data_IF_282816631377
#
_entry.id   IF_282816631377
#
_cell.length_a   1.000
_cell.length_b   1.000
_cell.length_c   1.000
_cell.angle_alpha   90.00
_cell.angle_beta   90.00
_cell.angle_gamma   90.00
#
_symmetry.space_group_name_H-M   'P 1'
#
loop_
_entity.id
_entity.type
_entity.pdbx_description
1 polymer ?
#
# COMPACT_ATOMS: atom_id res chain seq x y z
N UNK A 1 -10.68 -4.11 -4.06
CA UNK A 1 -9.94 -4.50 -4.91
C UNK A 1 -8.38 -5.00 -4.37
N UNK A 2 -8.26 -6.47 -4.94
CA UNK A 2 -7.06 -7.18 -4.35
C UNK A 2 -5.91 -6.84 -5.29
N UNK A 3 -4.77 -6.69 -4.95
CA UNK A 3 -3.15 -6.60 -5.79
C UNK A 3 -2.04 -7.57 -5.01
N UNK A 4 -0.96 -7.98 -6.16
CA UNK A 4 0.30 -8.52 -5.42
C UNK A 4 1.27 -8.05 -5.84
N UNK A 5 2.08 -8.01 -4.80
CA UNK A 5 3.73 -7.00 -5.07
C UNK A 5 4.61 -8.01 -4.76
N UNK A 6 5.54 -8.12 -6.06
CA UNK A 6 6.03 -9.66 -5.51
C UNK A 6 7.31 -8.66 -4.20
N UNK A 7 7.49 -7.24 -4.06
CA UNK A 7 8.61 -6.85 -2.94
C UNK A 7 7.85 -5.79 -2.49
N UNK A 8 6.76 -6.44 -1.36
CA UNK A 8 6.02 -5.75 -0.57
C UNK A 8 6.88 -5.00 0.46
N UNK A 9 8.14 -5.24 1.04
CA UNK A 9 9.06 -4.72 1.61
C UNK A 9 9.27 -2.79 0.95
N UNK A 10 9.92 -3.13 0.02
CA UNK A 10 10.47 -2.45 -1.24
C UNK A 10 9.45 -1.35 -1.68
N UNK A 11 7.69 -1.65 -1.62
CA UNK A 11 6.60 -0.56 -1.45
C UNK A 11 6.32 0.41 -0.38
N UNK A 12 6.54 -0.83 1.17
CA UNK A 12 6.18 -0.18 2.26
C UNK A 12 7.04 1.16 2.70
N UNK A 13 8.51 0.87 2.04
CA UNK A 13 9.26 2.17 2.16
C UNK A 13 8.84 3.60 1.29
N UNK A 14 8.83 2.82 -0.33
CA UNK A 14 8.90 3.96 -1.00
C UNK A 14 7.12 4.42 -0.51
N UNK A 15 6.31 3.79 -0.19
CA UNK A 15 4.93 4.89 0.57
C UNK A 15 5.54 5.45 1.56
N UNK A 16 6.40 5.46 2.53
CA UNK A 16 6.58 5.80 4.04
C UNK A 16 7.36 7.09 2.99
N UNK A 17 8.38 7.22 2.20
CA UNK A 17 8.89 8.10 1.39
C UNK A 17 8.34 9.09 1.09
N UNK A 18 6.94 8.57 -0.21
CA UNK A 18 6.56 9.44 -1.14
C UNK A 18 5.49 10.21 -0.47
N UNK A 19 4.77 9.73 0.73
CA UNK A 19 3.37 9.88 1.35
C UNK A 19 3.53 10.34 2.27
N UNK A 20 4.71 11.42 3.17
CA UNK A 20 5.12 10.87 4.77
C UNK A 20 3.32 11.80 5.35
N UNK A 21 2.33 12.10 4.64
CA UNK A 21 1.68 12.71 5.38
C UNK A 21 0.48 11.43 5.54
N UNK A 22 0.74 9.60 5.44
CA UNK A 22 -0.03 9.06 5.24
C UNK A 22 0.18 8.46 7.01
N UNK A 23 -0.52 8.30 7.60
CA UNK A 23 -0.32 7.45 8.89
C UNK A 23 -0.15 6.03 8.91
N UNK A 24 0.76 5.53 9.56
CA UNK A 24 1.05 4.24 8.97
C UNK A 24 1.13 3.54 10.67
N UNK A 25 -0.11 2.62 10.53
CA UNK A 25 -0.50 1.82 11.95
C UNK A 25 0.73 0.18 12.07
N UNK A 26 1.05 -0.05 13.11
CA UNK A 26 1.25 -1.26 12.79
C UNK A 26 0.26 -2.64 12.75
N UNK A 27 1.58 -3.52 12.11
CA UNK A 27 0.95 -5.19 12.17
C UNK A 27 -0.23 -5.55 12.72
N UNK A 28 -1.11 -5.50 12.11
CA UNK A 28 -2.40 -6.42 12.77
C UNK A 28 -1.61 -8.18 12.94
N UNK A 29 -2.92 -8.51 13.81
CA UNK A 29 -2.74 -9.92 13.92
C UNK A 29 -2.02 -10.82 12.69
N UNK A 30 -2.57 -10.63 11.49
CA UNK A 30 -2.02 -11.57 10.38
C UNK A 30 -0.89 -10.72 10.29
N UNK A 31 -0.33 -9.57 10.73
CA UNK A 31 0.99 -9.19 9.81
C UNK A 31 0.38 -7.90 8.47
N UNK A 32 -0.61 -7.82 8.36
CA UNK A 32 -0.48 -6.51 7.41
C UNK A 32 -0.61 -5.50 8.02
N UNK A 33 0.38 -4.60 7.36
CA UNK A 33 0.99 -3.22 7.22
C UNK A 33 -0.35 -2.31 6.96
N UNK A 34 -0.69 -1.31 7.71
CA UNK A 34 -2.10 -0.33 7.12
C UNK A 34 -1.59 1.04 7.01
N UNK A 35 -1.45 1.72 5.95
CA UNK A 35 -1.34 2.93 5.73
C UNK A 35 -3.03 3.72 5.59
N UNK A 36 -3.18 4.78 6.14
CA UNK A 36 -4.48 5.56 6.74
C UNK A 36 -4.21 6.83 5.62
N UNK A 37 -4.60 7.62 4.58
CA UNK A 37 -4.00 8.63 4.13
C UNK A 37 -5.61 9.63 4.43
N UNK A 38 -4.92 10.70 4.34
CA UNK A 38 -5.79 11.75 4.80
C UNK A 38 -7.37 12.05 3.87
N UNK A 39 -7.22 11.45 2.25
CA UNK A 39 -8.71 11.53 1.62
C UNK A 39 -9.14 10.48 2.11
N UNK A 40 -9.00 9.34 2.41
CA UNK A 40 -9.86 7.99 3.25
C UNK A 40 -9.12 7.46 2.71
N UNK A 41 -8.51 7.16 1.79
CA UNK A 41 -8.13 5.86 1.71
C UNK A 41 -6.86 5.12 2.46
N UNK A 42 -7.58 3.81 2.03
CA UNK A 42 -6.56 2.69 3.53
C UNK A 42 -5.98 1.79 2.58
N UNK A 43 -4.57 1.25 2.79
CA UNK A 43 -3.86 0.79 2.11
C UNK A 43 -3.23 -0.93 2.82
N UNK A 44 -3.85 -1.63 2.86
CA UNK A 44 -3.51 -2.71 3.87
C UNK A 44 -2.16 -4.18 2.86
N UNK A 45 -1.26 -3.70 3.44
CA UNK A 45 -0.27 -4.33 2.97
C UNK A 45 0.61 -5.78 3.35
N UNK A 46 0.22 -6.85 3.02
CA UNK A 46 0.72 -8.34 3.99
C UNK A 46 1.92 -8.68 3.78
N UNK A 47 2.59 -9.47 4.64
CA UNK A 47 3.64 -9.69 4.12
C UNK A 47 4.05 -10.92 3.09
N UNK A 48 2.91 -11.65 2.30
CA UNK A 48 3.55 -12.38 2.07
C UNK A 48 3.48 -11.50 -0.09
N UNK A 49 2.80 -10.47 0.29
CA UNK A 49 3.02 -9.60 -0.80
C UNK A 49 1.29 -8.63 -1.27
N UNK A 50 0.55 -9.56 -1.03
CA UNK A 50 -1.18 -8.90 -1.23
C UNK A 50 -1.31 -7.90 -0.58
N UNK A 51 -2.08 -6.97 -1.58
CA UNK A 51 -2.31 -5.73 -1.47
C UNK A 51 -4.08 -5.53 -1.25
N UNK A 52 -4.59 -4.85 -0.23
CA UNK A 52 -5.86 -4.68 -0.34
C UNK A 52 -6.11 -2.91 -0.52
N UNK A 53 -7.23 -3.03 -0.97
CA UNK A 53 -7.40 -1.36 -1.42
C UNK A 53 -8.78 -1.04 -0.43
N UNK A 54 -8.98 -0.14 0.21
CA UNK A 54 -10.25 -0.09 1.66
C UNK A 54 -10.17 1.38 1.51
N UNK A 55 -11.71 1.91 1.42
CA UNK A 55 -12.22 3.30 1.81
C UNK A 55 -12.23 4.43 0.45
N UNK A 56 -11.90 5.57 0.39
CA UNK A 56 -12.15 6.28 -0.76
C UNK A 56 -11.57 6.11 -1.65
N UNK A 57 -11.89 5.89 -3.33
CA UNK A 57 -10.66 5.95 -4.15
C UNK A 57 -10.17 7.25 -4.34
N UNK A 58 -9.21 7.35 -4.62
CA UNK A 58 -8.41 8.47 -5.27
C UNK A 58 -7.14 8.49 -5.83
N UNK A 59 -6.62 9.57 -6.28
CA UNK A 59 -5.68 9.64 -7.22
C UNK A 59 -4.36 8.95 -6.64
N UNK A 60 -4.46 8.85 -5.19
CA UNK A 60 -3.10 8.30 -4.59
C UNK A 60 -3.34 6.53 -5.01
N UNK A 61 -4.56 5.93 -4.94
CA UNK A 61 -4.90 4.51 -5.53
C UNK A 61 -4.17 4.56 -6.39
N UNK A 62 -4.88 5.46 -8.17
CA UNK A 62 -4.17 5.11 -8.94
C UNK A 62 -2.65 5.16 -9.33
N UNK A 63 -1.69 5.97 -8.19
CA UNK A 63 -0.52 6.17 -8.43
C UNK A 63 0.12 4.57 -7.80
N UNK A 64 -0.25 4.24 -6.76
CA UNK A 64 0.15 2.84 -5.93
C UNK A 64 0.09 1.75 -6.78
N UNK A 65 -1.40 1.54 -7.57
CA UNK A 65 -1.51 0.41 -8.41
C UNK A 65 0.02 0.80 -9.75
N UNK A 66 0.00 1.86 -10.06
CA UNK A 66 0.84 1.56 -11.42
C UNK A 66 2.34 1.81 -10.71
N UNK A 67 2.75 1.76 -9.48
CA UNK A 67 3.82 1.49 -9.22
C UNK A 67 3.92 0.02 -8.80
N UNK A 68 2.89 -0.74 -8.37
CA UNK A 68 2.89 -1.85 -8.26
C UNK A 68 3.23 -2.58 -9.28
N UNK A 69 2.02 -2.16 -10.30
CA UNK A 69 2.90 -2.99 -11.57
C UNK A 69 4.01 -3.18 -12.35
N UNK A 70 4.40 -1.85 -12.22
CA UNK A 70 6.02 -1.54 -12.43
C UNK A 70 6.82 -2.28 -11.58
N UNK A 71 6.83 -2.50 -10.44
CA UNK A 71 7.51 -3.25 -9.60
C UNK A 71 7.72 -4.86 -10.19
N UNK A 72 6.45 -4.73 -10.19
CA UNK A 72 6.08 -6.54 -10.72
C UNK A 72 6.81 -7.32 -11.87
N UNK A 73 7.12 -6.06 -12.85
CA UNK A 73 8.15 -6.23 -14.05
C UNK A 73 9.29 -6.35 -13.66
N UNK A 74 9.64 -6.25 -12.93
CA UNK A 74 11.13 -6.56 -12.58
C UNK A 74 11.49 -7.28 -12.50
#
# INVERSE_FOLDING_TARGET
MVMSCTDPRTLIQHLSTTYPEATQLAPNSVGALQFVFPDGLVINIYPMGTIHFQGQASSIRAEVEALVLIMNKR
#
